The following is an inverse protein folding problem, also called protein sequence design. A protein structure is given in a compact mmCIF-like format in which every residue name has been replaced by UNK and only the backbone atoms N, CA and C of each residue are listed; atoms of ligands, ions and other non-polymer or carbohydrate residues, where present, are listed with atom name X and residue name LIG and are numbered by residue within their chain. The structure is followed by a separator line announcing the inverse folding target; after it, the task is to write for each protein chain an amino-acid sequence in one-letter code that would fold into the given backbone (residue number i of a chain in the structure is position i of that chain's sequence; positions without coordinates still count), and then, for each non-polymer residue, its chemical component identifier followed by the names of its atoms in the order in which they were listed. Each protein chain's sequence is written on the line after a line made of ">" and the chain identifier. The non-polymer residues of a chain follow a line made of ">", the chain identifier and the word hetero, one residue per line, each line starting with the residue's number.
data_IF_234626314316
#
_entry.id   IF_234626314316
#
_cell.length_a   1.000
_cell.length_b   1.000
_cell.length_c   1.000
_cell.angle_alpha   90.00
_cell.angle_beta   90.00
_cell.angle_gamma   90.00
#
_symmetry.space_group_name_H-M   'P 1'
#
loop_
_entity.id
_entity.type
_entity.pdbx_description
1 polymer ?
#
# COMPACT_ATOMS: atom_id res chain seq x y z
N UNK A 1 -3.68 -14.87 -4.59
CA UNK A 1 -5.22 -14.36 -5.87
C UNK A 1 -5.42 -12.55 -5.64
N UNK A 2 -5.46 -11.86 -5.05
CA UNK A 2 -4.96 -10.46 -5.87
C UNK A 2 -3.94 -9.85 -6.09
N UNK A 3 -2.72 -10.82 -5.87
CA UNK A 3 -1.91 -10.34 -6.88
C UNK A 3 -1.76 -10.42 -7.99
N UNK A 4 -2.24 -11.52 -8.45
CA UNK A 4 -2.47 -12.39 -10.05
C UNK A 4 -3.27 -11.40 -10.82
N UNK A 5 -4.46 -10.67 -10.45
CA UNK A 5 -5.53 -9.77 -10.52
C UNK A 5 -4.78 -8.40 -11.09
N UNK A 6 -3.54 -8.08 -10.15
CA UNK A 6 -2.91 -6.74 -10.14
C UNK A 6 -1.62 -6.84 -11.49
N UNK A 7 -1.51 -8.12 -11.28
CA UNK A 7 0.21 -8.53 -12.45
C UNK A 7 -0.82 -8.70 -14.13
N UNK A 8 -2.40 -8.93 -14.17
CA UNK A 8 -3.14 -9.25 -14.78
C UNK A 8 -3.37 -7.31 -15.93
N UNK A 9 -3.54 -6.70 -14.78
CA UNK A 9 -3.61 -5.12 -14.90
C UNK A 9 -2.07 -4.54 -15.67
N UNK A 10 -0.99 -5.36 -15.49
CA UNK A 10 -0.27 -4.84 -16.27
C UNK A 10 0.99 -4.34 -14.71
N UNK A 11 0.99 -4.78 -13.52
CA UNK A 11 1.89 -4.44 -12.80
C UNK A 11 2.93 -5.67 -12.24
N UNK A 12 3.77 -4.94 -12.34
CA UNK A 12 4.80 -6.01 -11.14
C UNK A 12 4.56 -5.79 -10.13
N UNK A 13 4.22 -6.96 -9.30
CA UNK A 13 3.75 -7.71 -7.76
C UNK A 13 4.79 -7.86 -7.27
N UNK A 14 4.88 -7.61 -6.19
CA UNK A 14 6.22 -8.09 -5.13
C UNK A 14 5.52 -8.15 -3.77
N UNK A 15 5.40 -9.43 -3.38
CA UNK A 15 4.44 -9.54 -2.04
C UNK A 15 5.26 -10.07 -0.78
N UNK A 16 5.48 -8.80 0.61
CA UNK A 16 6.07 -9.71 1.61
C UNK A 16 4.43 -10.46 2.73
N UNK A 17 6.05 -11.27 3.56
CA UNK A 17 4.52 -11.46 4.78
C UNK A 17 4.79 -10.89 6.11
N UNK A 18 5.61 -10.12 6.42
CA UNK A 18 6.29 -9.42 7.56
C UNK A 18 7.19 -8.30 7.15
N UNK A 19 7.48 -7.25 8.07
CA UNK A 19 8.18 -6.06 8.22
C UNK A 19 9.57 -6.51 7.86
N UNK A 20 9.52 -7.10 8.15
CA UNK A 20 11.23 -7.76 7.35
C UNK A 20 11.88 -7.75 6.21
N UNK A 21 10.87 -8.50 5.40
CA UNK A 21 11.15 -8.96 4.34
C UNK A 21 10.47 -7.48 3.07
N UNK A 22 9.22 -6.98 3.85
CA UNK A 22 8.89 -5.60 2.78
C UNK A 22 10.02 -4.41 3.18
N UNK A 23 10.11 -4.21 4.07
CA UNK A 23 11.66 -3.34 4.25
C UNK A 23 12.78 -3.82 3.35
N UNK A 24 12.93 -5.15 3.23
CA UNK A 24 14.14 -5.76 2.25
C UNK A 24 13.53 -5.32 0.94
N UNK A 25 12.31 -5.33 0.19
CA UNK A 25 12.04 -5.31 -0.90
C UNK A 25 12.04 -4.23 -1.38
N UNK A 26 11.85 -2.96 -0.40
CA UNK A 26 11.78 -1.71 -0.67
C UNK A 26 13.43 -1.20 -0.66
N UNK A 27 14.33 -2.23 -0.23
CA UNK A 27 15.51 -1.95 -0.25
C UNK A 27 15.76 -1.95 -1.80
N UNK A 28 15.13 -2.87 -2.13
CA UNK A 28 16.13 -3.71 -3.80
C UNK A 28 15.62 -2.41 -4.57
N UNK A 29 13.98 -2.29 -4.51
CA UNK A 29 13.02 -1.26 -5.34
C UNK A 29 12.13 -0.48 -4.74
N UNK A 30 12.03 0.52 -4.97
CA UNK A 30 10.98 1.17 -3.96
C UNK A 30 9.61 1.21 -5.08
N UNK A 31 8.58 1.04 -4.37
CA UNK A 31 7.63 0.46 -5.07
C UNK A 31 6.85 1.83 -5.77
N UNK A 32 6.25 2.02 -6.68
CA UNK A 32 5.10 2.76 -6.93
C UNK A 32 3.73 3.04 -6.29
N UNK A 33 3.46 2.18 -5.62
CA UNK A 33 2.33 1.91 -4.68
C UNK A 33 2.81 0.94 -3.67
N UNK A 34 1.68 0.93 -2.32
CA UNK A 34 1.93 -0.10 -1.86
C UNK A 34 0.57 -0.41 -1.06
N UNK A 35 0.44 -1.54 -0.99
CA UNK A 35 -0.92 -1.86 -0.11
C UNK A 35 -0.91 -2.50 0.59
N UNK A 36 -1.06 -1.98 2.20
CA UNK A 36 -0.46 -2.59 3.28
C UNK A 36 -1.79 -3.37 4.01
N UNK A 37 -1.76 -4.36 4.61
CA UNK A 37 -3.43 -5.10 4.88
C UNK A 37 -3.03 -4.69 6.32
N UNK A 38 -4.01 -4.45 7.16
CA UNK A 38 -3.95 -3.94 8.60
C UNK A 38 -4.35 -5.50 9.54
N UNK A 39 -4.17 -6.98 8.95
CA UNK A 39 -4.48 -8.00 9.54
C UNK A 39 -3.87 -7.71 11.39
N UNK A 40 -4.53 -8.77 12.38
CA UNK A 40 -3.59 -8.79 13.30
C UNK A 40 -2.13 -9.47 13.60
N UNK A 41 -1.37 -8.91 14.29
CA UNK A 41 -1.60 -7.95 14.51
C UNK A 41 -1.41 -6.59 13.82
N UNK A 42 -2.65 -5.24 14.37
CA UNK A 42 -2.20 -4.03 13.29
C UNK A 42 -1.18 -3.72 13.65
N UNK A 43 0.07 -3.30 14.91
CA UNK A 43 1.02 -2.70 14.77
C UNK A 43 2.02 -3.20 13.77
N UNK A 44 1.99 -4.35 13.45
CA UNK A 44 3.03 -4.57 12.40
C UNK A 44 2.73 -3.98 10.63
N UNK A 45 2.06 -3.63 9.95
CA UNK A 45 1.75 -2.52 8.99
C UNK A 45 2.11 -1.30 9.63
N UNK A 46 1.30 -0.79 10.84
CA UNK A 46 1.76 1.04 11.72
C UNK A 46 2.88 1.05 11.44
N UNK A 47 3.76 0.04 12.00
CA UNK A 47 5.50 -0.38 12.16
C UNK A 47 5.66 -0.40 10.57
N UNK A 48 5.55 -1.45 9.98
CA UNK A 48 6.14 -1.03 8.21
C UNK A 48 5.97 0.66 7.95
N UNK A 49 4.84 1.06 7.87
CA UNK A 49 4.62 1.75 7.40
C UNK A 49 5.68 3.34 7.82
N UNK A 50 5.60 3.25 9.62
CA UNK A 50 6.77 4.59 9.99
C UNK A 50 8.02 4.59 9.39
N UNK A 51 8.40 3.07 9.89
CA UNK A 51 9.78 2.24 9.36
C UNK A 51 9.99 3.00 7.72
N UNK A 52 9.47 3.02 6.53
CA UNK A 52 9.36 3.17 5.67
C UNK A 52 9.29 4.53 5.95
N UNK A 53 8.50 5.48 5.94
CA UNK A 53 8.49 7.20 5.90
C UNK A 53 9.84 7.24 7.13
N UNK A 54 10.40 6.73 7.65
CA UNK A 54 11.77 7.32 8.27
C UNK A 54 13.09 7.08 7.16
N UNK A 55 13.07 5.62 6.53
CA UNK A 55 14.28 5.51 5.97
C UNK A 55 13.95 6.19 4.29
N UNK A 56 13.10 6.41 4.03
CA UNK A 56 12.61 6.68 2.57
C UNK A 56 11.39 8.14 2.75
N UNK A 57 12.30 9.17 3.30
CA UNK A 57 11.42 10.47 3.79
C UNK A 57 11.30 11.22 2.31
N UNK A 58 11.63 11.34 1.23
CA UNK A 58 11.61 11.72 0.20
C UNK A 58 11.14 11.35 -0.68
N UNK A 59 10.46 9.51 -0.62
CA UNK A 59 9.53 8.82 -1.59
C UNK A 59 7.99 9.01 -1.47
N UNK A 60 7.25 9.76 -2.09
CA UNK A 60 6.53 10.01 -1.94
C UNK A 60 5.73 8.92 -2.61
N UNK A 61 5.22 7.74 -1.82
CA UNK A 61 5.04 6.53 -2.32
C UNK A 61 3.36 6.48 -1.90
N UNK A 62 1.99 6.60 -2.45
CA UNK A 62 0.86 6.08 -2.56
C UNK A 62 0.52 5.32 -1.60
N UNK A 63 -0.08 4.85 -0.43
CA UNK A 63 -0.50 3.64 0.60
C UNK A 63 -2.07 3.15 0.54
N UNK A 64 -2.73 2.53 0.32
CA UNK A 64 -3.81 1.76 0.18
C UNK A 64 -3.84 0.85 1.30
N UNK A 65 -4.37 1.26 2.85
CA UNK A 65 -4.76 0.24 3.59
C UNK A 65 -6.09 -0.86 3.97
N UNK A 66 -5.88 -1.74 3.76
CA UNK A 66 -6.58 -2.68 4.03
C UNK A 66 -7.15 -3.27 5.81
N UNK A 67 -8.46 -3.21 5.28
CA UNK A 67 -8.92 -3.44 7.13
C UNK A 67 -9.87 -3.92 7.22
N UNK A 68 -10.65 -5.09 7.85
CA UNK A 68 -11.36 -5.02 8.56
C UNK A 68 -11.84 -4.28 9.97
N UNK A 69 -11.31 -3.68 10.82
CA UNK A 69 -11.32 -2.86 11.63
C UNK A 69 -12.16 -1.11 11.50
N UNK A 70 -12.60 -0.96 12.56
CA UNK A 70 -13.34 0.46 12.42
C UNK A 70 -12.32 1.51 12.66
N UNK A 71 -11.25 1.04 13.63
CA UNK A 71 -10.06 2.03 13.55
C UNK A 71 -9.24 2.25 12.15
N UNK A 72 -9.56 1.42 10.89
CA UNK A 72 -8.62 2.40 9.70
C UNK A 72 -8.63 3.44 9.96
N UNK A 73 -9.67 4.22 9.96
CA UNK A 73 -9.69 5.54 9.32
C UNK A 73 -8.46 6.65 10.20
N UNK A 74 -9.15 6.28 11.49
CA UNK A 74 -7.99 6.75 12.40
C UNK A 74 -6.77 6.73 12.01
N UNK A 75 -5.84 5.90 11.62
CA UNK A 75 -4.85 4.84 11.41
C UNK A 75 -4.67 5.67 9.79
N UNK A 76 -5.79 5.90 9.11
CA UNK A 76 -5.33 6.15 7.86
C UNK A 76 -4.89 7.78 7.90
N UNK A 77 -5.66 8.51 8.77
CA UNK A 77 -5.46 9.81 9.37
C UNK A 77 -4.03 10.29 9.78
N UNK A 78 -3.79 9.30 11.03
CA UNK A 78 -2.23 9.61 11.61
C UNK A 78 -1.13 9.27 10.23
N UNK A 79 -1.54 8.34 9.55
CA UNK A 79 -0.23 7.69 9.07
C UNK A 79 -0.26 8.61 7.49
N UNK A 80 -1.53 9.52 7.36
CA UNK A 80 -1.21 10.23 5.93
C UNK A 80 -1.57 9.35 4.41
N UNK A 81 -2.52 8.02 4.76
CA UNK A 81 -2.39 7.39 3.47
C UNK A 81 -3.41 7.88 2.78
N UNK A 82 -3.37 7.48 0.97
CA UNK A 82 -4.20 8.10 0.14
C UNK A 82 -5.49 7.49 0.21
N UNK A 83 -5.55 5.95 0.41
CA UNK A 83 -7.02 5.60 0.42
C UNK A 83 -7.25 4.41 1.66
N UNK A 84 -8.09 4.04 2.02
CA UNK A 84 -8.48 2.58 2.55
C UNK A 84 -9.51 1.79 1.65
N UNK A 85 -9.71 1.03 2.31
CA UNK A 85 -10.33 -0.18 1.85
C UNK A 85 -11.10 -0.83 2.51
N UNK A 86 -12.47 -1.18 2.94
CA UNK A 86 -12.94 -2.39 4.37
C UNK A 86 -13.01 -3.56 3.83
N UNK A 87 -12.47 -4.52 4.56
CA UNK A 87 -12.86 -5.42 4.42
C UNK A 87 -14.49 -5.82 5.12
N UNK A 88 -15.02 -6.86 4.29
CA UNK A 88 -14.48 -7.62 3.05
C UNK A 88 -14.93 -6.50 1.83
N UNK A 89 -13.86 -6.47 0.76
CA UNK A 89 -14.29 -6.06 -0.11
C UNK A 89 -14.04 -6.73 -1.33
N UNK A 90 -14.49 -6.33 -2.86
CA UNK A 90 -14.07 -6.69 -4.41
C UNK A 90 -13.32 -6.01 -4.75
N UNK A 91 -12.64 -7.33 -5.26
CA UNK A 91 -11.14 -7.31 -6.46
C UNK A 91 -11.31 -5.79 -7.25
N UNK A 92 -12.54 -5.67 -7.89
CA UNK A 92 -12.26 -4.50 -8.76
C UNK A 92 -12.13 -3.17 -8.02
N UNK A 93 -12.60 -3.50 -6.94
CA UNK A 93 -13.05 -1.85 -6.13
C UNK A 93 -11.32 -1.70 -5.82
N UNK A 94 -9.99 -2.83 -5.37
CA UNK A 94 -8.84 -2.59 -5.16
C UNK A 94 -8.30 -2.12 -6.69
N UNK A 95 -8.55 -3.00 -7.85
CA UNK A 95 -8.23 -2.80 -8.99
C UNK A 95 -8.26 -1.18 -8.99
N UNK A 96 -9.10 -0.84 -9.16
CA UNK A 96 -9.85 0.87 -9.72
C UNK A 96 -9.06 1.63 -9.13
N UNK A 97 -8.30 1.25 -7.70
CA UNK A 97 -8.08 2.38 -6.18
C UNK A 97 -6.64 2.36 -7.47
N UNK A 98 -5.99 1.23 -7.16
CA UNK A 98 -4.35 0.43 -7.31
C UNK A 98 -4.46 1.79 -9.06
N UNK A 99 -5.22 1.03 -9.99
CA UNK A 99 -4.77 1.75 -11.55
C UNK A 99 -4.94 3.88 -10.98
N UNK A 100 -5.85 4.04 -10.60
CA UNK A 100 -5.97 5.78 -10.04
C UNK A 100 -5.04 6.39 -9.72
N UNK A 101 -4.37 5.23 -8.98
CA UNK A 101 -3.43 6.31 -7.77
C UNK A 101 -1.72 5.80 -8.77
N UNK A 102 -2.05 4.84 -9.45
CA UNK A 102 -0.63 4.82 -10.26
C UNK A 102 -0.57 6.30 -11.41
N UNK A 103 -2.10 6.07 -12.45
CA UNK A 103 -1.80 7.05 -12.70
C UNK A 103 -1.64 8.70 -12.75
N UNK A 104 -2.08 8.90 -11.50
CA UNK A 104 -1.60 10.09 -10.64
C UNK A 104 -0.86 10.39 -10.21
N UNK A 105 0.38 9.32 -9.81
CA UNK A 105 1.83 9.47 -9.47
C UNK A 105 2.42 9.62 -11.12
N UNK A 106 2.29 8.95 -12.02
CA UNK A 106 2.64 8.78 -13.20
C UNK A 106 2.06 10.62 -14.05
N UNK A 107 1.70 11.21 -13.40
CA UNK A 107 1.51 12.26 -14.03
C UNK A 107 1.81 13.59 -13.21
N UNK A 108 1.99 13.19 -11.91
CA UNK A 108 2.88 14.38 -11.16
C UNK A 108 4.07 14.25 -11.65
N UNK A 109 4.57 12.96 -11.69
CA UNK A 109 6.09 13.11 -12.20
C UNK A 109 6.48 13.03 -13.57
N UNK A 110 5.42 13.55 -14.61
CA UNK A 110 5.37 14.07 -15.86
C UNK A 110 5.12 15.73 -16.05
N UNK A 111 4.80 15.99 -15.33
CA UNK A 111 4.44 17.15 -15.19
C UNK A 111 5.98 18.07 -14.46
#
# INVERSE_FOLDING_TARGET
>A
MLHVLLEQDGHAVVTAGDVQSALAQCKVQIPDLMVVDLMLPIEDGEMFLREFRRRWRQEDVPVILLSASSARTDIARRLGVEATLPKPFFAEDLRELVSRLVAQRASVAMS
#
